data_IF_363035115096
#
_entry.id   IF_363035115096
#
_cell.length_a   1.000
_cell.length_b   1.000
_cell.length_c   1.000
_cell.angle_alpha   90.00
_cell.angle_beta   90.00
_cell.angle_gamma   90.00
#
_symmetry.space_group_name_H-M   'P 1'
#
loop_
_entity.id
_entity.type
_entity.pdbx_description
1 polymer ?
#
# COMPACT_ATOMS: atom_id res chain seq x y z
N UNK A 1 -0.80 -24.39 -2.15
CA UNK A 1 0.20 -23.18 -2.60
C UNK A 1 1.54 -23.47 -0.30
N UNK A 2 2.47 -23.61 -0.80
CA UNK A 2 3.12 -23.41 0.74
C UNK A 2 2.83 -22.31 1.50
N UNK A 3 2.95 -22.57 2.77
CA UNK A 3 2.59 -21.23 4.02
C UNK A 3 3.40 -20.85 4.43
N UNK A 4 3.17 -20.00 5.04
CA UNK A 4 4.66 -19.07 5.60
C UNK A 4 5.56 -19.96 6.02
N UNK A 5 4.91 -20.63 6.84
CA UNK A 5 5.87 -21.73 7.68
C UNK A 5 6.59 -22.37 7.45
N UNK A 6 6.45 -23.15 6.23
CA UNK A 6 7.10 -23.70 5.43
C UNK A 6 8.15 -23.17 4.62
N UNK A 7 8.13 -21.76 3.81
CA UNK A 7 8.66 -21.23 3.51
C UNK A 7 10.11 -20.77 4.74
N UNK A 8 9.35 -20.30 5.21
CA UNK A 8 10.42 -19.92 6.58
C UNK A 8 10.95 -21.18 6.94
N UNK A 9 10.89 -22.73 7.02
CA UNK A 9 11.52 -23.48 7.27
C UNK A 9 12.45 -24.56 6.63
N UNK A 10 11.96 -23.94 4.98
CA UNK A 10 13.43 -24.11 4.08
C UNK A 10 13.79 -23.30 3.88
N UNK A 11 14.02 -21.96 4.35
CA UNK A 11 15.29 -20.63 4.07
C UNK A 11 15.85 -20.60 5.23
N UNK A 12 15.76 -21.16 6.49
CA UNK A 12 16.18 -21.31 7.88
C UNK A 12 16.99 -22.44 8.45
N UNK A 13 16.47 -23.57 7.57
CA UNK A 13 17.17 -24.55 7.64
C UNK A 13 18.36 -25.31 6.51
N UNK A 14 18.64 -24.22 5.91
CA UNK A 14 19.53 -24.53 4.59
C UNK A 14 19.12 -25.35 3.51
N UNK A 15 17.62 -25.66 3.68
CA UNK A 15 17.07 -27.21 2.60
C UNK A 15 17.28 -26.29 1.19
N UNK A 16 16.89 -25.06 0.63
CA UNK A 16 17.68 -24.49 -0.01
C UNK A 16 18.75 -24.70 -1.13
N UNK A 17 19.73 -24.95 -0.25
CA UNK A 17 20.96 -26.37 -1.19
C UNK A 17 20.04 -27.21 -1.74
N UNK A 18 19.04 -28.00 -1.97
CA UNK A 18 18.62 -28.71 -2.74
C UNK A 18 18.14 -28.02 -4.46
N UNK A 19 17.81 -26.91 -3.84
CA UNK A 19 17.57 -26.15 -5.44
C UNK A 19 18.97 -26.16 -6.44
N UNK A 20 19.13 -26.65 -7.03
CA UNK A 20 19.91 -26.62 -8.35
C UNK A 20 20.61 -25.62 -8.70
N UNK A 21 19.71 -24.95 -9.47
CA UNK A 21 19.71 -23.69 -9.73
C UNK A 21 19.79 -22.49 -8.96
N UNK A 22 21.06 -21.77 -8.97
CA UNK A 22 21.45 -20.70 -7.66
C UNK A 22 20.70 -19.59 -7.84
N UNK A 23 20.22 -19.14 -9.03
CA UNK A 23 19.38 -17.70 -9.58
C UNK A 23 18.15 -18.31 -8.99
N UNK A 24 17.58 -19.52 -8.95
CA UNK A 24 16.34 -19.48 -8.38
C UNK A 24 16.13 -19.47 -6.78
N UNK A 25 17.54 -20.52 -6.52
CA UNK A 25 17.83 -20.38 -4.78
C UNK A 25 17.63 -19.05 -4.26
N UNK A 26 18.48 -17.90 -4.95
CA UNK A 26 18.84 -16.04 -4.76
C UNK A 26 17.01 -15.35 -4.72
N UNK A 27 16.48 -15.99 -6.33
CA UNK A 27 15.16 -15.53 -6.37
C UNK A 27 14.45 -15.70 -4.87
N UNK A 28 14.49 -16.89 -4.49
CA UNK A 28 14.06 -17.52 -2.99
C UNK A 28 14.12 -16.78 -1.74
N UNK A 29 15.53 -17.10 -1.50
CA UNK A 29 15.67 -16.21 -0.19
C UNK A 29 15.36 -14.79 -0.47
N UNK A 30 15.50 -13.91 -1.28
CA UNK A 30 15.34 -12.89 -1.54
C UNK A 30 13.96 -12.05 -1.48
N UNK A 31 12.95 -13.13 -1.41
CA UNK A 31 11.62 -12.94 -1.65
C UNK A 31 11.18 -12.21 -0.54
N UNK A 32 11.36 -13.00 0.58
CA UNK A 32 11.12 -12.71 2.08
C UNK A 32 11.47 -11.25 2.51
N UNK A 33 12.96 -10.42 1.97
CA UNK A 33 12.92 -9.27 2.46
C UNK A 33 12.41 -7.97 1.89
N UNK A 34 11.97 -8.33 0.77
CA UNK A 34 11.02 -7.58 -0.28
C UNK A 34 9.85 -7.88 0.14
N UNK A 35 9.35 -8.67 0.89
CA UNK A 35 7.79 -8.39 1.72
C UNK A 35 7.73 -8.23 2.35
N UNK A 36 8.87 -8.07 3.36
CA UNK A 36 9.03 -6.94 4.80
C UNK A 36 9.10 -5.56 4.21
N UNK A 37 9.98 -5.32 2.94
CA UNK A 37 10.01 -3.80 2.52
C UNK A 37 9.02 -3.18 2.57
N UNK A 38 8.23 -3.98 1.74
CA UNK A 38 6.79 -3.68 0.82
C UNK A 38 5.81 -3.80 2.43
N UNK A 39 5.61 -4.33 3.58
CA UNK A 39 4.63 -4.68 4.17
C UNK A 39 5.37 -3.03 5.33
N UNK A 40 6.62 -2.74 5.55
CA UNK A 40 6.80 -1.37 6.25
C UNK A 40 6.47 -0.02 5.36
N UNK A 41 6.38 -0.09 3.73
CA UNK A 41 6.01 1.27 3.43
C UNK A 41 4.23 0.65 3.67
N UNK A 42 3.31 -0.13 3.54
CA UNK A 42 1.63 -0.06 4.05
C UNK A 42 1.58 0.49 5.37
N UNK A 43 2.47 0.06 6.09
CA UNK A 43 2.51 0.35 7.43
C UNK A 43 2.53 2.33 7.65
N UNK A 44 3.75 2.59 6.94
CA UNK A 44 4.55 4.15 6.59
C UNK A 44 2.87 4.89 6.08
N UNK A 45 2.10 3.62 5.33
CA UNK A 45 0.93 4.52 4.13
C UNK A 45 -0.35 5.08 5.61
N UNK A 46 -0.38 3.40 5.95
CA UNK A 46 -1.61 3.55 7.21
C UNK A 46 -1.19 4.74 8.16
N UNK A 47 0.31 5.25 8.76
CA UNK A 47 0.11 5.93 9.50
C UNK A 47 -0.08 7.13 9.03
N UNK A 48 -0.06 7.78 7.74
CA UNK A 48 -0.47 9.01 7.43
C UNK A 48 -1.70 9.27 7.27
N UNK A 49 -2.60 8.14 6.36
CA UNK A 49 -4.23 8.09 6.40
C UNK A 49 -4.75 8.50 7.31
N UNK A 50 -3.85 7.57 9.29
CA UNK A 50 -4.32 7.86 10.34
C UNK A 50 -4.40 9.10 10.66
N UNK A 51 -3.70 10.00 10.31
CA UNK A 51 -3.38 11.44 10.66
C UNK A 51 -4.28 12.21 10.14
N UNK A 52 -4.20 11.43 8.56
CA UNK A 52 -5.63 12.44 7.87
C UNK A 52 -6.82 12.19 8.23
N UNK A 53 -7.17 11.16 8.63
CA UNK A 53 -8.49 10.79 9.57
C UNK A 53 -9.16 11.58 10.86
N UNK A 54 -7.89 11.77 11.85
CA UNK A 54 -7.66 12.05 12.93
C UNK A 54 -7.61 13.39 12.70
N UNK A 55 -7.20 14.46 12.07
CA UNK A 55 -7.26 15.65 11.82
C UNK A 55 -8.99 15.83 11.10
N UNK A 56 -9.93 15.22 10.25
CA UNK A 56 -10.85 14.66 10.01
C UNK A 56 -11.72 14.85 11.03
N UNK A 57 -11.86 13.85 11.83
CA UNK A 57 -12.49 13.73 13.26
C UNK A 57 -12.35 14.59 14.18
N UNK A 58 -11.59 16.10 14.10
CA UNK A 58 -11.16 16.21 14.77
C UNK A 58 -12.14 18.12 14.38
N UNK A 59 -11.59 18.49 13.06
CA UNK A 59 -11.86 19.35 12.41
C UNK A 59 -13.37 19.23 11.43
N UNK A 60 -13.68 18.54 11.04
CA UNK A 60 -14.98 18.20 10.26
C UNK A 60 -16.28 17.55 10.85
N UNK A 61 -17.15 17.60 9.56
CA UNK A 61 -18.32 16.89 10.13
C UNK A 61 -18.60 15.55 8.91
N UNK A 62 -17.72 14.59 9.38
CA UNK A 62 -17.79 13.62 8.22
C UNK A 62 -19.35 12.79 7.43
N UNK A 63 -20.55 13.16 8.56
CA UNK A 63 -21.37 12.80 7.65
C UNK A 63 -21.76 13.81 6.80
N UNK A 64 -21.71 15.17 7.28
CA UNK A 64 -22.40 16.25 6.09
C UNK A 64 -21.79 16.02 4.87
N UNK A 65 -20.18 15.54 5.14
CA UNK A 65 -19.21 15.80 3.46
C UNK A 65 -19.57 14.00 2.73
N UNK A 66 -19.79 13.39 3.56
CA UNK A 66 -20.34 12.41 2.62
C UNK A 66 -21.74 12.25 2.11
N UNK A 67 -22.50 13.19 2.42
CA UNK A 67 -24.29 13.58 1.91
C UNK A 67 -23.63 14.39 0.64
N UNK A 68 -22.76 15.25 0.70
CA UNK A 68 -22.33 15.93 -0.55
C UNK A 68 -21.35 14.93 -1.70
N UNK A 69 -20.58 14.24 -1.31
CA UNK A 69 -19.51 13.02 -2.14
C UNK A 69 -20.37 12.33 -2.47
N UNK A 70 -21.74 11.69 -2.32
CA UNK A 70 -22.35 11.13 -2.66
C UNK A 70 -23.26 11.81 -4.24
N UNK A 71 -23.28 12.85 -4.00
CA UNK A 71 -23.92 13.84 -4.95
C UNK A 71 -23.18 14.52 -6.32
N UNK A 72 -21.61 13.62 -5.93
CA UNK A 72 -21.22 14.69 -7.43
C UNK A 72 -20.96 13.21 -8.72
N UNK A 73 -22.37 13.07 -8.75
CA UNK A 73 -22.29 12.91 -10.60
C UNK A 73 -23.20 13.88 -10.58
N UNK A 74 -23.45 15.01 -10.05
CA UNK A 74 -24.39 16.27 -10.32
C UNK A 74 -24.09 17.61 -9.82
N UNK A 75 -24.35 18.59 -10.67
CA UNK A 75 -23.63 19.76 -10.67
C UNK A 75 -23.35 20.22 -9.27
N UNK A 76 -23.42 20.50 -8.27
CA UNK A 76 -23.71 21.18 -7.07
C UNK A 76 -23.41 22.52 -6.77
N UNK A 77 -24.26 23.62 -7.25
CA UNK A 77 -24.00 24.85 -7.02
C UNK A 77 -23.54 25.27 -5.64
N UNK A 78 -22.79 26.48 -5.72
CA UNK A 78 -21.99 26.88 -4.00
C UNK A 78 -23.14 26.91 -2.99
N UNK A 79 -22.98 26.78 -1.56
CA UNK A 79 -23.52 26.20 -0.35
C UNK A 79 -24.06 28.11 -0.22
N UNK A 80 -25.03 27.72 -0.31
CA UNK A 80 -26.36 28.98 0.46
C UNK A 80 -25.73 29.78 1.68
N UNK A 81 -25.12 28.54 2.96
CA UNK A 81 -24.95 28.85 3.89
C UNK A 81 -23.77 29.69 4.78
N UNK A 82 -23.61 30.60 5.20
CA UNK A 82 -22.57 31.52 5.59
C UNK A 82 -22.13 30.21 6.75
N UNK A 83 -20.85 30.52 6.65
CA UNK A 83 -19.85 29.57 7.68
C UNK A 83 -19.95 27.91 7.17
N UNK A 84 -19.42 27.58 5.52
CA UNK A 84 -18.86 26.73 4.74
C UNK A 84 -18.01 26.07 6.03
N UNK A 85 -18.45 24.37 6.16
CA UNK A 85 -17.45 23.66 6.53
C UNK A 85 -16.09 22.83 5.94
N UNK A 86 -16.26 23.49 4.73
CA UNK A 86 -14.56 23.23 3.71
C UNK A 86 -13.65 24.01 4.37
N UNK A 87 -13.85 25.02 5.10
CA UNK A 87 -12.51 26.09 5.84
C UNK A 87 -11.51 25.13 6.02
N UNK A 88 -11.23 23.70 5.89
CA UNK A 88 -10.62 23.04 6.47
C UNK A 88 -9.54 22.75 4.89
N UNK A 89 -10.23 22.67 3.74
CA UNK A 89 -9.36 22.29 2.77
C UNK A 89 -8.57 23.76 2.50
N UNK A 90 -8.39 24.52 2.81
CA UNK A 90 -8.03 25.81 2.62
C UNK A 90 -6.51 25.94 3.88
N UNK A 91 -6.91 24.31 4.96
CA UNK A 91 -5.47 24.56 5.94
C UNK A 91 -4.74 23.28 5.07
N UNK A 92 -3.10 24.34 5.50
CA UNK A 92 -2.23 24.00 5.06
C UNK A 92 -1.40 22.34 5.79
N UNK A 93 -1.96 22.09 7.06
CA UNK A 93 -1.77 20.51 7.63
C UNK A 93 -2.76 19.86 6.79
N UNK A 94 -3.61 19.48 6.80
CA UNK A 94 -5.03 19.13 6.06
C UNK A 94 -4.38 18.62 4.67
N UNK A 95 -3.94 20.06 3.61
CA UNK A 95 -3.35 19.78 2.36
C UNK A 95 -1.91 18.77 2.59
N UNK A 96 -1.18 19.00 3.32
CA UNK A 96 0.12 18.56 3.84
C UNK A 96 -0.21 17.16 3.74
N UNK A 97 -1.04 17.04 4.51
CA UNK A 97 -1.17 15.63 5.22
C UNK A 97 -1.93 14.53 3.96
N UNK A 98 -2.80 15.06 3.46
CA UNK A 98 -3.65 14.42 2.09
C UNK A 98 -2.30 14.65 0.92
N UNK A 99 -1.57 15.42 0.90
CA UNK A 99 -0.80 15.42 -0.53
C UNK A 99 0.43 13.72 -0.10
N UNK A 100 0.76 14.24 0.84
CA UNK A 100 1.48 13.18 1.57
C UNK A 100 1.41 11.55 1.43
N UNK A 101 -0.34 11.72 2.29
CA UNK A 101 -1.21 10.38 1.77
C UNK A 101 -0.99 9.85 0.33
N UNK A 102 -1.37 10.85 -0.66
CA UNK A 102 -1.87 10.43 -1.99
C UNK A 102 -0.13 10.40 -2.76
N UNK A 103 1.01 10.81 -2.37
CA UNK A 103 2.33 10.47 -2.84
C UNK A 103 2.41 9.52 -2.35
N UNK A 104 2.70 8.64 -1.18
CA UNK A 104 3.41 7.54 0.02
C UNK A 104 2.32 6.72 -1.19
N UNK A 105 1.16 6.55 -0.81
CA UNK A 105 0.36 5.53 -1.82
C UNK A 105 0.52 5.47 -3.26
N UNK A 106 0.91 6.40 -3.81
CA UNK A 106 1.20 5.99 -5.01
C UNK A 106 2.94 5.68 -5.32
N UNK A 107 3.79 6.13 -4.40
CA UNK A 107 5.23 5.57 -4.14
C UNK A 107 4.72 3.72 -3.56
N UNK A 108 4.00 4.03 -2.76
CA UNK A 108 3.51 1.91 -2.66
C UNK A 108 3.35 1.23 -3.60
N UNK A 109 2.32 1.94 -4.55
CA UNK A 109 1.48 0.84 -5.45
C UNK A 109 3.18 0.88 -6.91
N UNK A 110 3.53 2.16 -6.99
CA UNK A 110 4.76 2.11 -8.51
C UNK A 110 6.11 1.44 -8.12
N UNK A 111 6.51 1.94 -6.41
CA UNK A 111 7.84 1.52 -6.53
C UNK A 111 8.41 0.06 -5.48
N UNK A 112 7.11 -0.57 -5.04
CA UNK A 112 6.72 -1.68 -3.96
C UNK A 112 6.27 -2.55 -4.53
N UNK A 113 4.74 -2.37 -4.97
CA UNK A 113 3.72 -3.01 -5.33
C UNK A 113 4.31 -4.11 -6.88
N UNK A 114 4.89 -3.18 -7.76
CA UNK A 114 4.85 -3.16 -9.12
C UNK A 114 6.10 -4.39 -9.27
N UNK A 115 7.26 -3.24 -8.56
CA UNK A 115 8.45 -4.83 -8.72
C UNK A 115 7.88 -6.05 -8.12
N UNK A 116 7.31 -6.08 -6.79
CA UNK A 116 7.02 -7.17 -5.84
C UNK A 116 6.39 -8.26 -6.81
N UNK A 117 5.28 -7.87 -7.60
CA UNK A 117 4.32 -8.33 -8.72
C UNK A 117 5.77 -8.94 -9.76
N UNK A 118 6.28 -8.11 -10.32
CA UNK A 118 6.94 -8.82 -11.26
C UNK A 118 8.08 -9.68 -10.89
N UNK A 119 8.34 -9.40 -9.81
CA UNK A 119 9.32 -10.25 -9.08
C UNK A 119 8.72 -12.09 -8.62
N UNK A 120 7.69 -11.65 -8.61
CA UNK A 120 7.12 -13.09 -7.77
C UNK A 120 6.61 -13.88 -9.65
N UNK A 121 6.14 -13.05 -10.65
CA UNK A 121 5.85 -13.78 -11.54
C UNK A 121 7.20 -14.34 -12.25
N UNK A 122 8.09 -14.16 -12.39
CA UNK A 122 9.37 -14.36 -12.42
C UNK A 122 10.10 -15.61 -11.81
N UNK A 123 9.55 -15.37 -10.28
CA UNK A 123 9.65 -16.81 -9.62
C UNK A 123 9.02 -18.21 -9.87
N UNK A 124 8.01 -17.80 -10.11
CA UNK A 124 6.59 -18.68 -11.02
C UNK A 124 7.29 -19.31 -12.14
N UNK A 125 7.29 -18.20 -12.83
CA UNK A 125 8.24 -18.90 -14.15
C UNK A 125 9.71 -20.01 -14.25
N UNK A 126 10.48 -19.31 -13.47
CA UNK A 126 11.49 -19.97 -13.05
C UNK A 126 11.02 -21.70 -12.47
N UNK A 127 10.09 -21.59 -11.30
CA UNK A 127 9.92 -22.40 -10.54
C UNK A 127 9.19 -23.76 -11.89
N UNK A 128 8.32 -23.30 -12.34
CA UNK A 128 7.77 -23.99 -13.65
C UNK A 128 9.19 -24.77 -14.81
N UNK A 129 9.50 -24.28 -14.98
CA UNK A 129 11.09 -24.21 -15.79
C UNK A 129 11.56 -25.64 -15.26
N UNK A 130 11.28 -25.37 -13.83
CA UNK A 130 12.53 -26.39 -13.06
C UNK A 130 11.74 -27.61 -12.43
N UNK A 131 10.59 -27.31 -12.90
CA UNK A 131 9.53 -29.01 -12.50
C UNK A 131 9.08 -29.16 -13.65
N UNK A 132 8.81 -29.13 -14.73
CA UNK A 132 8.85 -29.90 -15.90
C UNK A 132 10.02 -30.06 -16.85
#
# INVERSE_FOLDING_TARGET
MPNKGTYDEINNSGKLSIISDPSLRKAISEIQSQLELVKNQENSVIKIQNYTHQFFLNNGNFRRHLDIIEDVLIDVDPSKFPNNDFIFLENPEFETNLYLFIVMSTNLNTNFYLPLEEQTNLLIKQIRQNIE
#
